data_IF_858592692466
#
_entry.id   IF_858592692466
#
_cell.length_a   1.000
_cell.length_b   1.000
_cell.length_c   1.000
_cell.angle_alpha   90.00
_cell.angle_beta   90.00
_cell.angle_gamma   90.00
#
_symmetry.space_group_name_H-M   'P 1'
#
loop_
_entity.id
_entity.type
_entity.pdbx_description
1 polymer ?
#
# COMPACT_ATOMS: atom_id res chain seq x y z
N UNK A 1 7.28 11.16 23.67
CA UNK A 1 7.85 9.84 23.82
C UNK A 1 6.45 8.59 23.13
N UNK A 2 5.20 8.47 23.02
CA UNK A 2 4.13 8.13 22.96
C UNK A 2 4.26 7.60 21.00
N UNK A 3 4.61 9.02 20.05
CA UNK A 3 5.24 8.31 18.87
C UNK A 3 6.53 7.70 18.42
N UNK A 4 7.12 8.19 18.98
CA UNK A 4 8.65 6.93 19.32
C UNK A 4 8.41 5.33 19.42
N UNK A 5 7.84 5.04 20.74
CA UNK A 5 7.02 3.95 20.77
C UNK A 5 6.30 3.22 19.87
N UNK A 6 5.38 4.07 19.35
CA UNK A 6 4.48 3.97 18.42
C UNK A 6 4.96 3.49 17.47
N UNK A 7 6.01 4.22 16.78
CA UNK A 7 6.98 3.78 15.06
C UNK A 7 7.67 2.63 15.50
N UNK A 8 8.44 2.73 16.69
CA UNK A 8 9.55 0.83 16.80
C UNK A 8 8.72 0.30 17.12
N UNK A 9 7.18 0.10 17.84
CA UNK A 9 6.21 -1.37 17.48
C UNK A 9 5.72 -1.41 16.25
N UNK A 10 4.84 -0.18 14.90
CA UNK A 10 5.22 -0.23 13.93
C UNK A 10 6.27 -1.33 12.75
N UNK A 11 7.39 -0.56 13.38
CA UNK A 11 8.61 -1.50 12.40
C UNK A 11 9.00 -2.73 13.08
N UNK A 12 8.62 -3.03 14.68
CA UNK A 12 8.95 -4.50 15.06
C UNK A 12 7.82 -5.04 14.59
N UNK A 13 6.78 -5.04 14.16
CA UNK A 13 5.67 -5.86 13.80
C UNK A 13 5.45 -6.34 12.52
N UNK A 14 6.69 -5.30 11.53
CA UNK A 14 7.49 -5.99 10.39
C UNK A 14 8.38 -6.62 10.06
N UNK A 15 9.39 -6.61 11.19
CA UNK A 15 10.07 -7.26 10.94
C UNK A 15 10.59 -8.53 11.76
N UNK A 16 9.18 -8.92 12.91
CA UNK A 16 9.00 -10.47 13.40
C UNK A 16 8.58 -10.88 12.58
N UNK A 17 7.74 -11.43 11.94
CA UNK A 17 6.63 -11.96 11.28
C UNK A 17 7.89 -12.19 9.67
N UNK A 18 8.15 -11.32 9.18
CA UNK A 18 9.49 -11.43 8.36
C UNK A 18 10.61 -12.21 8.71
N UNK A 19 10.98 -12.25 9.81
CA UNK A 19 12.23 -13.13 10.25
C UNK A 19 11.89 -14.47 10.63
N UNK A 20 10.36 -14.52 10.79
CA UNK A 20 10.20 -15.84 11.31
C UNK A 20 9.66 -16.56 10.22
N UNK A 21 9.23 -15.87 8.95
CA UNK A 21 9.17 -15.94 7.55
C UNK A 21 10.57 -16.76 6.68
N UNK A 22 11.24 -15.85 7.17
CA UNK A 22 12.93 -16.15 6.79
C UNK A 22 13.42 -17.47 6.98
N UNK A 23 13.12 -18.21 8.45
CA UNK A 23 13.72 -18.92 9.30
C UNK A 23 12.73 -19.74 8.73
N UNK A 24 11.49 -19.91 8.24
CA UNK A 24 10.34 -20.75 7.86
C UNK A 24 10.38 -21.33 6.27
N UNK A 25 11.82 -20.61 5.21
CA UNK A 25 11.64 -21.25 4.13
C UNK A 25 12.42 -22.89 4.63
N UNK A 26 13.20 -22.77 5.45
CA UNK A 26 13.58 -24.19 5.68
C UNK A 26 12.84 -25.76 5.19
N UNK A 27 11.81 -25.09 5.76
CA UNK A 27 10.75 -26.22 6.43
C UNK A 27 9.52 -26.80 5.93
N UNK A 28 8.82 -25.33 4.84
CA UNK A 28 7.86 -25.99 3.95
C UNK A 28 6.85 -24.93 3.46
N UNK A 29 6.65 -25.17 2.29
CA UNK A 29 6.07 -24.33 1.10
C UNK A 29 4.67 -23.98 1.26
N UNK A 30 3.72 -24.48 2.29
CA UNK A 30 2.58 -23.85 2.46
C UNK A 30 2.62 -22.73 3.37
N UNK A 31 3.92 -21.93 4.22
CA UNK A 31 3.66 -21.16 5.40
C UNK A 31 3.35 -19.29 4.84
N UNK A 32 3.83 -19.43 3.53
CA UNK A 32 3.79 -18.16 3.03
C UNK A 32 2.35 -17.09 3.10
N UNK A 33 1.53 -17.81 2.72
CA UNK A 33 0.13 -17.59 2.67
C UNK A 33 -0.29 -16.99 3.83
N UNK A 34 -0.01 -18.34 4.95
CA UNK A 34 -0.10 -17.92 6.65
C UNK A 34 0.27 -16.74 6.94
N UNK A 35 1.68 -16.80 6.46
CA UNK A 35 2.91 -15.41 7.01
C UNK A 35 2.32 -13.65 6.56
N UNK A 36 1.66 -14.16 5.23
CA UNK A 36 1.96 -12.70 4.87
C UNK A 36 0.25 -12.62 5.20
N UNK A 37 -0.69 -13.36 5.77
CA UNK A 37 -2.29 -13.27 5.94
C UNK A 37 -1.91 -12.53 7.87
N UNK A 38 -0.77 -13.11 8.30
CA UNK A 38 -0.41 -12.90 9.51
C UNK A 38 0.07 -11.35 9.78
N UNK A 39 1.13 -11.02 9.01
CA UNK A 39 1.65 -9.88 8.63
C UNK A 39 1.16 -8.82 8.49
N UNK A 40 0.10 -8.83 7.23
CA UNK A 40 -1.37 -8.12 7.11
C UNK A 40 -2.06 -7.95 8.43
N UNK A 41 -2.46 -8.74 9.04
CA UNK A 41 -3.23 -8.75 10.01
C UNK A 41 -2.63 -8.21 11.60
N UNK A 42 -1.29 -8.13 11.78
CA UNK A 42 -0.91 -7.16 12.72
C UNK A 42 -0.53 -6.27 12.30
N UNK A 43 -0.19 -5.85 11.58
CA UNK A 43 0.25 -4.32 11.00
C UNK A 43 -1.21 -3.54 10.84
N UNK A 44 -2.58 -3.83 10.70
CA UNK A 44 -3.64 -3.37 10.73
C UNK A 44 -4.22 -3.35 12.01
N UNK A 45 -3.60 -4.24 12.91
CA UNK A 45 -3.88 -4.43 14.29
C UNK A 45 -3.19 -3.34 15.36
N UNK A 46 -2.11 -3.47 14.65
CA UNK A 46 -0.92 -2.14 15.03
C UNK A 46 -1.47 -1.01 14.86
N UNK A 47 -2.05 -0.56 14.24
CA UNK A 47 -2.80 0.84 13.38
C UNK A 47 -3.26 1.13 14.19
N UNK A 48 -4.57 0.25 14.17
CA UNK A 48 -6.09 0.42 15.17
C UNK A 48 -5.52 0.81 16.52
N UNK A 49 -4.67 -0.07 16.88
CA UNK A 49 -4.34 0.15 18.51
C UNK A 49 -3.72 1.24 18.63
N UNK A 50 -2.81 2.12 17.45
CA UNK A 50 -1.68 3.11 17.32
C UNK A 50 -2.96 4.23 17.01
N UNK A 51 -4.01 3.84 16.69
CA UNK A 51 -4.94 5.53 16.29
C UNK A 51 -5.31 5.76 17.95
N UNK A 52 -5.97 4.33 18.17
CA UNK A 52 -6.69 4.69 19.94
C UNK A 52 -5.75 5.25 20.90
N UNK A 53 -4.96 4.50 20.86
CA UNK A 53 -3.51 5.18 22.18
C UNK A 53 -3.14 6.49 21.66
N UNK A 54 -3.45 7.06 19.97
CA UNK A 54 -3.27 8.67 19.90
C UNK A 54 -4.01 9.22 19.99
N UNK A 55 -5.61 8.70 20.23
CA UNK A 55 -6.85 9.76 20.07
C UNK A 55 -7.83 9.36 21.73
N UNK A 56 -7.05 8.30 22.30
CA UNK A 56 -8.10 8.40 23.49
C UNK A 56 -7.90 9.15 24.86
N UNK A 57 -7.03 10.02 24.39
CA UNK A 57 -7.09 10.74 25.93
C UNK A 57 -8.66 11.87 25.37
N UNK A 58 -8.71 12.53 26.99
CA UNK A 58 -9.66 13.37 27.12
C UNK A 58 -10.56 14.24 26.22
N UNK A 59 -11.53 14.09 25.28
CA UNK A 59 -12.22 15.13 24.29
C UNK A 59 -12.30 16.43 25.25
N UNK A 60 -11.54 16.98 24.94
CA UNK A 60 -11.68 18.54 25.17
C UNK A 60 -12.07 18.93 23.67
N UNK A 61 -13.34 20.02 23.95
CA UNK A 61 -14.12 20.79 22.59
C UNK A 61 -12.58 21.21 21.57
N UNK A 62 -12.96 21.35 20.77
CA UNK A 62 -12.06 21.52 19.61
C UNK A 62 -11.70 23.18 19.67
N UNK A 63 -10.13 22.98 19.93
CA UNK A 63 -9.72 24.90 19.86
C UNK A 63 -9.35 24.97 18.18
N UNK A 64 -9.50 25.78 17.51
CA UNK A 64 -9.53 25.81 16.29
C UNK A 64 -7.99 25.47 15.82
N UNK A 65 -7.42 25.60 16.44
CA UNK A 65 -5.54 24.63 16.47
C UNK A 65 -5.89 23.63 15.92
N UNK A 66 -6.55 22.95 16.45
CA UNK A 66 -6.94 20.94 16.61
C UNK A 66 -7.83 21.19 15.13
N UNK A 67 -8.36 21.64 15.39
CA UNK A 67 -9.54 21.40 13.05
C UNK A 67 -8.57 21.21 12.25
N UNK A 68 -7.33 22.78 12.51
CA UNK A 68 -6.97 23.20 11.34
C UNK A 68 -5.29 22.05 11.01
N UNK A 69 -5.38 21.39 12.02
CA UNK A 69 -4.42 19.58 12.04
C UNK A 69 -4.81 19.08 11.61
N UNK A 70 -6.28 18.63 11.93
CA UNK A 70 -6.89 17.29 11.61
C UNK A 70 -7.14 17.60 10.27
N UNK A 71 -7.47 18.55 9.56
CA UNK A 71 -7.40 19.29 7.78
C UNK A 71 -6.29 18.65 6.91
N UNK A 72 -5.00 18.43 7.76
CA UNK A 72 -3.78 18.35 7.15
C UNK A 72 -3.39 16.39 7.05
N UNK A 73 -3.92 15.89 8.57
CA UNK A 73 -3.93 14.30 8.41
C UNK A 73 -4.44 13.94 7.39
N UNK A 74 -5.95 14.18 7.37
CA UNK A 74 -6.80 13.72 6.18
C UNK A 74 -6.49 14.15 4.77
N UNK A 75 -6.03 15.25 4.74
CA UNK A 75 -5.23 15.61 3.37
C UNK A 75 -4.06 14.12 2.94
N UNK A 76 -3.24 14.13 4.19
CA UNK A 76 -2.09 13.02 3.38
C UNK A 76 -2.55 11.66 3.51
N UNK A 77 -4.29 11.57 4.09
CA UNK A 77 -4.88 9.99 3.76
C UNK A 77 -5.53 10.13 2.65
N UNK A 78 -6.04 11.22 1.79
CA UNK A 78 -6.60 11.17 1.10
C UNK A 78 -5.56 10.72 0.03
N UNK A 79 -4.36 11.63 -0.11
CA UNK A 79 -3.65 11.55 -1.10
C UNK A 79 -2.78 9.87 -1.01
N UNK A 80 -2.64 9.26 0.18
CA UNK A 80 -2.01 8.08 0.09
C UNK A 80 -2.98 7.11 -0.23
N UNK A 81 -4.37 7.01 -0.44
CA UNK A 81 -5.20 6.16 -0.80
C UNK A 81 -5.53 6.66 -2.23
N UNK A 82 -5.52 7.18 -2.53
CA UNK A 82 -5.70 8.06 -4.10
C UNK A 82 -4.87 7.23 -5.13
N UNK A 83 -3.17 7.47 -4.98
CA UNK A 83 -2.48 6.48 -5.35
C UNK A 83 -2.38 5.12 -5.26
N UNK A 84 -2.97 4.50 -3.68
CA UNK A 84 -2.75 3.05 -2.95
C UNK A 84 -3.76 2.57 -4.03
N UNK A 85 -4.79 3.24 -4.13
CA UNK A 85 -6.34 1.99 -4.68
C UNK A 85 -6.17 2.20 -6.37
N UNK A 86 -5.28 3.00 -6.97
CA UNK A 86 -4.93 3.56 -8.16
C UNK A 86 -4.33 2.35 -8.75
N UNK A 87 -3.28 2.33 -7.52
CA UNK A 87 -1.81 1.07 -8.16
C UNK A 87 -2.18 -0.04 -8.26
N UNK A 88 -3.16 -0.24 -7.07
CA UNK A 88 -3.77 -1.94 -6.98
C UNK A 88 -4.50 -2.39 -8.41
N UNK A 89 -5.74 -1.10 -8.93
CA UNK A 89 -6.09 -1.23 -9.81
C UNK A 89 -5.83 -1.46 -11.07
N UNK A 90 -4.24 -0.59 -11.33
CA UNK A 90 -3.49 -0.97 -12.08
C UNK A 90 -2.37 -2.11 -12.32
N UNK A 91 -2.05 -2.17 -11.30
CA UNK A 91 -1.51 -3.69 -11.28
C UNK A 91 -1.94 -4.80 -11.76
N UNK A 92 -3.57 -5.08 -11.64
CA UNK A 92 -4.38 -6.27 -12.29
C UNK A 92 -4.66 -6.13 -13.46
N UNK A 93 -4.76 -4.64 -14.11
CA UNK A 93 -4.98 -4.81 -15.29
C UNK A 93 -3.84 -5.12 -16.37
N UNK A 94 -2.59 -4.38 -16.05
CA UNK A 94 -1.13 -4.69 -16.50
C UNK A 94 -0.96 -6.06 -16.24
N UNK A 95 -0.90 -6.71 -14.98
CA UNK A 95 -0.26 -8.40 -14.98
C UNK A 95 -1.25 -9.29 -16.00
N UNK A 96 -2.69 -8.87 -16.66
CA UNK A 96 -3.26 -9.53 -17.40
C UNK A 96 -3.02 -8.86 -18.26
N UNK A 97 -3.21 -7.76 -19.07
CA UNK A 97 -2.25 -7.00 -20.03
C UNK A 97 -1.06 -8.14 -20.82
N UNK A 98 -0.16 -7.88 -19.76
CA UNK A 98 1.29 -7.88 -20.15
C UNK A 98 1.30 -9.84 -20.11
N UNK A 99 0.65 -10.05 -19.81
CA UNK A 99 0.81 -11.49 -19.88
C UNK A 99 0.01 -12.52 -21.23
N UNK A 100 -0.61 -11.68 -21.66
CA UNK A 100 -1.42 -11.79 -22.67
C UNK A 100 -0.53 -11.32 -24.39
N UNK A 101 0.37 -10.35 -23.56
CA UNK A 101 1.15 -9.10 -24.97
C UNK A 101 2.63 -10.31 -25.21
N UNK A 102 3.06 -11.03 -23.70
CA UNK A 102 4.21 -12.13 -23.67
C UNK A 102 3.98 -13.45 -24.67
N UNK A 103 2.73 -14.30 -24.29
CA UNK A 103 2.52 -14.67 -24.64
C UNK A 103 2.00 -14.81 -26.77
N UNK A 104 1.71 -13.46 -26.95
CA UNK A 104 1.49 -13.29 -28.40
C UNK A 104 3.02 -12.80 -29.36
N UNK A 105 4.02 -12.01 -28.25
CA UNK A 105 5.17 -11.76 -28.71
C UNK A 105 5.63 -13.28 -29.23
N UNK A 106 5.79 -14.51 -27.89
CA UNK A 106 6.53 -15.51 -28.24
C UNK A 106 5.68 -16.39 -29.72
N UNK A 107 4.77 -16.10 -30.37
CA UNK A 107 4.15 -16.74 -31.44
C UNK A 107 4.96 -15.57 -32.60
N UNK A 108 4.29 -14.01 -32.69
CA UNK A 108 4.83 -13.19 -33.54
C UNK A 108 5.60 -11.99 -32.81
N UNK A 109 7.12 -11.87 -33.32
CA UNK A 109 7.67 -10.58 -32.67
C UNK A 109 7.80 -9.83 -33.27
N UNK A 110 6.80 -9.60 -34.07
CA UNK A 110 5.98 -8.33 -35.32
C UNK A 110 5.16 -7.42 -34.03
N UNK A 111 4.43 -8.53 -33.03
CA UNK A 111 3.59 -7.65 -32.56
C UNK A 111 3.81 -6.77 -31.35
N UNK A 112 5.52 -7.12 -31.15
CA UNK A 112 5.39 -6.35 -29.59
C UNK A 112 5.31 -4.72 -29.53
N UNK A 113 5.41 -3.77 -30.93
CA UNK A 113 5.11 -2.71 -30.09
C UNK A 113 3.72 -2.25 -30.24
N UNK A 114 2.30 -2.98 -31.09
CA UNK A 114 1.06 -2.74 -30.36
C UNK A 114 0.80 -3.20 -29.31
N UNK A 115 1.33 -4.63 -28.51
CA UNK A 115 1.23 -4.73 -27.50
C UNK A 115 1.78 -3.87 -26.29
N UNK A 116 2.91 -3.62 -26.39
CA UNK A 116 3.35 -2.37 -25.53
C UNK A 116 2.15 -1.05 -25.59
N UNK A 117 1.58 -0.88 -26.27
CA UNK A 117 0.62 0.06 -26.43
C UNK A 117 -0.29 -0.38 -24.90
N UNK A 118 -0.74 -1.23 -25.62
CA UNK A 118 -2.08 -1.74 -24.30
C UNK A 118 -1.24 -1.70 -22.62
N UNK A 119 -0.02 -2.24 -22.82
CA UNK A 119 0.17 -2.48 -21.25
C UNK A 119 0.70 -0.72 -20.66
N UNK A 120 1.49 0.32 -21.56
CA UNK A 120 1.75 1.61 -21.06
C UNK A 120 -0.02 2.06 -20.55
N UNK A 121 -0.85 1.68 -21.75
CA UNK A 121 -2.08 2.52 -21.31
C UNK A 121 -2.72 1.90 -20.09
N UNK A 122 -2.52 0.82 -19.81
CA UNK A 122 -2.88 -0.13 -17.87
C UNK A 122 -2.55 1.09 -17.15
N UNK A 123 -1.23 1.15 -17.41
CA UNK A 123 -0.16 1.72 -16.32
C UNK A 123 -0.45 3.08 -16.18
N UNK A 124 -0.80 4.34 -17.24
CA UNK A 124 -1.35 5.51 -17.28
C UNK A 124 -2.44 5.38 -16.11
N UNK A 125 -3.34 4.62 -15.91
CA UNK A 125 -4.07 4.39 -14.32
C UNK A 125 -3.29 5.03 -13.40
N UNK A 126 -2.55 4.40 -12.89
CA UNK A 126 -1.51 4.51 -12.13
C UNK A 126 -0.69 5.64 -11.91
N UNK A 127 -0.35 6.48 -13.14
CA UNK A 127 -0.34 7.97 -13.27
C UNK A 127 -1.02 8.76 -12.98
N UNK A 128 -2.14 8.53 -13.25
CA UNK A 128 -2.94 9.89 -12.97
C UNK A 128 -3.42 9.78 -11.65
N UNK A 129 -2.94 8.42 -9.84
CA UNK A 129 -3.30 7.95 -9.17
C UNK A 129 -2.26 8.82 -8.12
N UNK A 130 -1.29 8.89 -8.99
CA UNK A 130 -0.52 10.06 -8.27
C UNK A 130 0.00 11.61 -8.76
N UNK A 131 -0.74 11.69 -9.81
CA UNK A 131 -0.98 12.72 -10.07
C UNK A 131 -2.01 13.36 -9.60
N UNK A 132 -3.33 13.10 -8.76
CA UNK A 132 -4.14 13.72 -7.86
C UNK A 132 -3.84 13.64 -6.86
N UNK A 133 -2.73 13.02 -6.20
CA UNK A 133 -2.00 12.76 -5.16
C UNK A 133 -1.02 13.95 -4.72
N UNK A 134 -0.24 14.57 -6.13
CA UNK A 134 0.16 15.66 -6.04
C UNK A 134 -0.77 17.04 -5.95
N UNK A 135 -1.88 16.86 -6.45
CA UNK A 135 -2.88 17.95 -6.13
C UNK A 135 -3.67 18.06 -5.16
N UNK A 136 -3.67 17.17 -3.99
CA UNK A 136 -3.66 17.27 -2.88
C UNK A 136 -2.60 18.03 -1.45
N UNK A 137 -1.67 17.21 -2.44
CA UNK A 137 -0.58 17.90 -1.23
C UNK A 137 -0.06 19.10 -1.51
N UNK A 138 -0.36 19.32 -3.18
CA UNK A 138 0.14 21.03 -3.70
C UNK A 138 -0.75 21.82 -3.23
#
# INVERSE_FOLDING_TARGET
MTKIILITALLLSIIIPFGSFLLSEKKKKGTFKTALGFNVFLFFSMLIIGNIMLFGGKVSAADATVAAGASEGLRYIAAALATGMSTIGAGIAVASASSAALGALSEDSSVMGKALIFVALAEGVALYGMLISFMILG
#
